data_IF_899431435698
#
_entry.id   IF_899431435698
#
_cell.length_a   1.000
_cell.length_b   1.000
_cell.length_c   1.000
_cell.angle_alpha   90.00
_cell.angle_beta   90.00
_cell.angle_gamma   90.00
#
_symmetry.space_group_name_H-M   'P 1'
#
loop_
_entity.id
_entity.type
_entity.pdbx_description
1 polymer ?
#
# COMPACT_ATOMS: atom_id res chain seq x y z
N UNK A 1 8.59 10.11 17.55
CA UNK A 1 8.21 10.80 15.93
C UNK A 1 7.16 11.88 15.81
N UNK A 2 7.17 12.86 15.79
CA UNK A 2 6.12 13.73 15.47
C UNK A 2 5.86 13.73 13.99
N UNK A 3 5.11 13.21 13.78
CA UNK A 3 4.20 13.31 12.38
C UNK A 3 3.53 14.88 12.63
N UNK A 4 4.16 15.68 11.83
CA UNK A 4 3.11 17.39 11.77
C UNK A 4 2.33 17.06 10.56
N UNK A 5 1.00 16.52 10.51
CA UNK A 5 0.62 16.48 9.34
C UNK A 5 0.03 18.07 9.19
N UNK A 6 0.53 19.13 8.20
CA UNK A 6 -0.20 20.21 7.73
C UNK A 6 -1.23 20.09 6.65
N UNK A 7 -2.81 19.89 7.50
CA UNK A 7 -3.52 20.03 6.81
C UNK A 7 -4.16 21.47 6.70
N UNK A 8 -3.86 21.66 5.46
CA UNK A 8 -4.80 23.13 5.22
C UNK A 8 -6.42 22.74 4.43
N UNK A 9 -7.30 23.04 5.57
CA UNK A 9 -8.34 22.75 5.29
C UNK A 9 -8.97 24.07 4.31
N UNK A 10 -8.67 24.22 3.00
CA UNK A 10 -10.09 24.99 2.45
C UNK A 10 -11.06 24.69 2.73
N UNK A 11 -11.98 25.97 3.43
CA UNK A 11 -13.19 25.68 3.89
C UNK A 11 -13.82 26.52 2.44
N UNK A 12 -14.39 25.92 1.56
CA UNK A 12 -15.26 26.47 0.45
C UNK A 12 -16.64 27.08 0.87
N UNK A 13 -16.86 28.26 0.86
CA UNK A 13 -18.30 28.88 1.14
C UNK A 13 -19.11 28.66 -0.12
N UNK A 14 -20.07 28.08 -0.09
CA UNK A 14 -21.07 28.52 -1.37
C UNK A 14 -21.83 29.68 -1.10
N UNK A 15 -21.43 30.54 -2.40
CA UNK A 15 -22.21 31.48 -2.32
C UNK A 15 -23.38 31.28 -3.66
N UNK A 16 -24.38 31.09 -3.58
CA UNK A 16 -25.51 31.07 -4.91
C UNK A 16 -25.20 32.34 -4.85
N UNK A 17 -25.32 32.96 -6.62
CA UNK A 17 -25.71 34.02 -7.09
C UNK A 17 -26.18 33.98 -8.46
N UNK A 18 -27.52 33.50 -7.84
CA UNK A 18 -28.41 33.72 -9.51
C UNK A 18 -27.76 34.36 -10.65
N UNK A 19 -27.61 33.60 -11.62
CA UNK A 19 -27.31 34.02 -12.99
C UNK A 19 -28.30 34.31 -14.23
N UNK A 20 -28.90 35.60 -15.00
CA UNK A 20 -29.78 35.40 -15.60
C UNK A 20 -30.31 34.84 -16.59
N UNK A 21 -31.10 34.73 -16.81
CA UNK A 21 -31.54 33.68 -18.27
C UNK A 21 -31.54 34.57 -19.60
N UNK A 22 -30.68 34.06 -20.56
CA UNK A 22 -30.45 34.71 -21.46
C UNK A 22 -31.47 33.68 -22.90
N UNK A 23 -31.94 34.06 -23.68
CA UNK A 23 -32.92 33.55 -25.04
C UNK A 23 -31.29 33.01 -25.99
N UNK A 24 -31.36 31.69 -26.67
CA UNK A 24 -30.40 31.84 -27.74
C UNK A 24 -30.93 31.03 -28.61
N UNK A 25 -31.15 31.82 -29.90
CA UNK A 25 -31.81 30.95 -31.25
C UNK A 25 -31.23 29.81 -31.44
N UNK A 26 -32.29 28.85 -31.91
CA UNK A 26 -31.42 27.51 -32.88
C UNK A 26 -31.37 28.19 -34.33
N UNK A 27 -29.98 27.69 -34.78
CA UNK A 27 -29.37 27.38 -35.52
C UNK A 27 -28.75 26.01 -35.91
N UNK A 28 -29.18 25.18 -36.70
CA UNK A 28 -29.30 24.29 -37.20
C UNK A 28 -27.38 23.92 -37.68
N UNK A 29 -26.90 22.59 -36.88
CA UNK A 29 -25.37 22.98 -37.75
C UNK A 29 -25.46 21.16 -38.09
N UNK A 30 -25.04 20.72 -38.72
CA UNK A 30 -24.93 19.17 -39.14
C UNK A 30 -23.97 18.22 -38.65
N UNK A 31 -24.28 17.21 -38.21
CA UNK A 31 -23.50 16.04 -37.71
C UNK A 31 -22.30 15.72 -38.38
N UNK A 32 -21.16 16.14 -37.52
CA UNK A 32 -19.75 15.64 -38.25
C UNK A 32 -19.20 14.66 -36.79
N UNK A 33 -18.93 13.82 -37.29
CA UNK A 33 -18.57 12.56 -36.79
C UNK A 33 -17.41 12.95 -35.87
N UNK A 34 -17.43 13.17 -34.79
CA UNK A 34 -16.18 13.89 -33.79
C UNK A 34 -15.61 12.42 -33.46
N UNK A 35 -14.45 11.56 -33.97
CA UNK A 35 -13.83 10.78 -32.97
C UNK A 35 -12.87 11.85 -32.00
N UNK A 36 -13.28 11.26 -30.65
CA UNK A 36 -12.64 11.72 -29.49
C UNK A 36 -11.36 11.20 -29.70
N UNK A 37 -10.07 11.96 -30.28
CA UNK A 37 -8.54 11.38 -30.25
C UNK A 37 -8.19 12.09 -28.61
N UNK A 38 -7.53 11.01 -28.07
CA UNK A 38 -6.94 10.85 -26.80
C UNK A 38 -5.75 11.90 -26.86
N UNK A 39 -5.95 13.27 -25.50
CA UNK A 39 -5.07 14.31 -25.60
C UNK A 39 -3.48 13.91 -25.76
N UNK A 40 -2.96 14.75 -27.36
CA UNK A 40 -1.18 14.11 -27.74
C UNK A 40 -0.44 15.36 -26.84
N UNK A 41 -0.42 15.15 -25.36
CA UNK A 41 0.32 16.48 -24.45
C UNK A 41 1.05 15.53 -24.01
N UNK A 42 1.69 14.02 -24.55
CA UNK A 42 2.73 13.56 -23.44
C UNK A 42 3.59 13.38 -24.77
N UNK A 43 3.58 14.14 -25.95
CA UNK A 43 4.30 13.65 -27.21
C UNK A 43 5.22 14.63 -27.24
N UNK A 44 6.33 14.15 -27.06
CA UNK A 44 7.55 15.19 -27.63
C UNK A 44 8.02 14.69 -28.63
N UNK A 45 8.13 15.92 -29.78
CA UNK A 45 8.77 15.33 -31.09
C UNK A 45 9.96 16.05 -31.26
N UNK A 46 11.06 15.01 -31.09
CA UNK A 46 12.74 15.53 -31.29
C UNK A 46 13.09 14.38 -32.53
N UNK A 47 13.60 15.03 -33.37
CA UNK A 47 13.64 14.72 -34.66
C UNK A 47 13.48 13.49 -35.44
N UNK A 48 12.26 13.70 -35.70
CA UNK A 48 11.42 12.38 -36.39
C UNK A 48 10.84 10.72 -35.63
N UNK A 49 11.92 10.77 -33.72
CA UNK A 49 11.64 9.74 -32.86
C UNK A 49 10.07 10.39 -32.19
N UNK A 50 9.51 10.06 -32.14
CA UNK A 50 8.32 10.28 -30.92
C UNK A 50 8.96 9.42 -29.86
N UNK A 51 9.06 10.34 -28.67
CA UNK A 51 9.73 9.39 -27.16
C UNK A 51 8.55 9.62 -26.06
N UNK A 52 7.36 8.44 -26.08
CA UNK A 52 6.48 8.63 -24.79
C UNK A 52 7.45 8.61 -23.83
N UNK A 53 6.91 9.90 -23.15
CA UNK A 53 7.33 9.93 -21.69
C UNK A 53 6.90 8.28 -20.60
N UNK A 54 7.56 7.62 -20.23
CA UNK A 54 6.81 6.60 -19.18
C UNK A 54 6.25 7.19 -18.07
N UNK A 55 5.01 6.74 -17.44
CA UNK A 55 4.21 7.56 -16.36
C UNK A 55 4.53 7.20 -15.13
N UNK A 56 5.64 6.50 -15.22
CA UNK A 56 6.28 6.05 -13.57
C UNK A 56 7.52 5.91 -14.15
N UNK A 57 8.64 5.73 -13.48
CA UNK A 57 9.79 5.56 -13.39
C UNK A 57 10.91 4.96 -12.00
N UNK A 58 11.12 3.71 -11.96
CA UNK A 58 12.03 4.01 -10.90
C UNK A 58 13.85 4.74 -11.23
N UNK A 59 13.74 5.57 -10.31
CA UNK A 59 16.15 5.77 -10.67
C UNK A 59 16.34 5.13 -9.72
N UNK A 60 17.31 3.91 -9.82
CA UNK A 60 18.03 3.28 -9.14
C UNK A 60 19.45 3.61 -8.81
N UNK A 61 20.11 3.52 -7.52
CA UNK A 61 21.48 3.87 -7.38
C UNK A 61 22.25 2.69 -7.66
N UNK A 62 21.67 1.92 -6.66
CA UNK A 62 22.24 0.72 -6.40
C UNK A 62 22.05 -0.23 -7.64
N UNK A 63 23.16 -0.64 -8.25
CA UNK A 63 22.85 -1.91 -9.60
C UNK A 63 22.91 -3.41 -9.18
N UNK A 64 23.31 -3.56 -7.73
CA UNK A 64 23.42 -5.77 -7.55
C UNK A 64 22.40 -5.61 -6.22
N UNK A 65 21.51 -6.21 -6.62
CA UNK A 65 21.00 -6.62 -5.58
C UNK A 65 21.12 -8.53 -5.67
N UNK A 66 21.06 -9.32 -4.09
CA UNK A 66 20.90 -10.57 -4.47
C UNK A 66 19.69 -11.33 -4.13
N UNK A 67 18.98 -11.17 -5.56
CA UNK A 67 17.72 -11.97 -5.42
C UNK A 67 16.87 -11.85 -3.73
N UNK A 68 16.88 -10.40 -3.62
CA UNK A 68 15.97 -10.22 -2.03
C UNK A 68 14.39 -10.54 -1.91
N UNK A 69 14.19 -10.20 -1.05
CA UNK A 69 12.62 -10.57 -0.77
C UNK A 69 12.05 -8.73 -0.74
N UNK A 70 11.08 -8.22 -0.96
CA UNK A 70 10.89 -6.79 -0.85
C UNK A 70 9.55 -7.17 0.18
N UNK A 71 9.60 -5.77 1.17
CA UNK A 71 8.97 -5.73 1.79
C UNK A 71 8.13 -4.05 2.13
N UNK A 72 6.71 -4.32 1.92
CA UNK A 72 6.21 -3.22 1.38
C UNK A 72 5.07 -2.40 2.51
N UNK A 73 5.23 -1.16 3.33
CA UNK A 73 4.07 -1.02 3.85
C UNK A 73 3.99 0.34 3.77
N UNK A 74 2.74 0.75 3.76
CA UNK A 74 2.08 2.57 3.27
C UNK A 74 1.58 2.44 4.65
N UNK A 75 1.29 3.84 4.48
CA UNK A 75 0.02 4.35 5.33
C UNK A 75 -1.47 4.00 5.17
N UNK A 76 -2.16 3.26 6.08
CA UNK A 76 -3.25 2.44 6.95
C UNK A 76 -3.48 2.92 7.86
N UNK A 77 -4.72 2.24 8.48
CA UNK A 77 -4.92 1.80 9.59
C UNK A 77 -4.04 1.17 10.37
N UNK A 78 -3.82 2.22 11.73
CA UNK A 78 -2.89 1.98 12.89
C UNK A 78 -1.51 2.11 12.36
N UNK A 79 -1.13 3.34 11.32
CA UNK A 79 -0.37 3.06 10.54
C UNK A 79 0.98 2.17 10.55
N UNK A 80 0.32 0.63 10.85
CA UNK A 80 1.24 -0.39 11.07
C UNK A 80 2.12 -0.68 9.93
N UNK A 81 1.68 -1.00 8.47
CA UNK A 81 2.63 -1.20 7.63
C UNK A 81 3.78 0.34 7.38
N UNK A 82 3.55 1.12 7.37
CA UNK A 82 4.64 2.16 7.88
C UNK A 82 5.57 2.85 8.99
N UNK A 83 4.89 2.08 10.45
CA UNK A 83 5.87 2.04 11.04
C UNK A 83 6.68 0.86 11.29
N UNK A 84 5.85 -0.41 10.94
CA UNK A 84 6.63 -1.81 10.47
C UNK A 84 7.97 -1.23 9.84
N UNK A 85 7.89 -0.67 8.48
CA UNK A 85 8.81 -0.52 7.74
C UNK A 85 9.79 0.55 8.40
N UNK A 86 9.26 1.34 8.70
CA UNK A 86 10.29 2.24 8.66
C UNK A 86 11.43 1.97 10.46
N UNK A 87 10.34 0.85 10.95
CA UNK A 87 11.46 -0.17 12.03
C UNK A 87 12.26 -0.56 11.68
N UNK A 88 11.89 -2.15 10.20
CA UNK A 88 13.01 -2.31 9.79
C UNK A 88 14.29 -1.85 8.92
N UNK A 89 13.84 -0.42 8.37
CA UNK A 89 15.07 0.01 7.51
C UNK A 89 15.69 0.99 8.66
N UNK A 90 15.57 1.28 10.00
CA UNK A 90 16.40 1.57 11.19
C UNK A 90 17.37 0.67 11.67
N UNK A 91 15.91 -0.37 11.87
CA UNK A 91 17.15 -1.50 12.89
C UNK A 91 17.73 -2.17 11.83
N UNK A 92 17.92 -2.63 10.98
CA UNK A 92 18.84 -3.18 9.67
C UNK A 92 19.61 -2.34 9.07
N UNK A 93 19.45 -0.88 9.35
CA UNK A 93 20.49 0.66 9.28
C UNK A 93 20.47 0.35 7.52
N UNK A 94 19.05 0.24 7.35
CA UNK A 94 19.03 -0.14 5.50
C UNK A 94 19.67 1.61 5.17
N UNK A 95 20.20 1.91 3.70
CA UNK A 95 20.67 2.12 2.84
C UNK A 95 19.44 2.61 1.78
N UNK A 96 18.92 3.91 1.25
CA UNK A 96 18.29 3.92 0.61
C UNK A 96 19.11 3.99 -1.21
N UNK A 97 18.00 3.12 -1.77
CA UNK A 97 18.72 2.22 -3.15
C UNK A 97 18.14 3.08 -4.10
N UNK A 98 17.03 3.39 -4.40
CA UNK A 98 16.04 3.86 -5.31
C UNK A 98 15.03 4.79 -5.16
N UNK A 99 13.98 5.84 -6.12
CA UNK A 99 13.44 6.56 -5.42
C UNK A 99 12.47 6.15 -6.61
N UNK A 100 10.55 6.18 -7.03
CA UNK A 100 9.38 6.18 -7.60
C UNK A 100 9.49 7.89 -7.81
N UNK A 101 9.23 7.99 -9.14
CA UNK A 101 8.74 9.32 -9.21
C UNK A 101 7.93 9.29 -10.81
N UNK A 102 7.05 9.86 -10.50
CA UNK A 102 5.59 10.04 -11.44
C UNK A 102 4.88 11.32 -11.59
N UNK A 103 4.22 11.55 -12.15
CA UNK A 103 3.32 13.04 -12.20
C UNK A 103 2.41 12.69 -11.60
N UNK A 104 1.97 11.06 -11.15
CA UNK A 104 0.59 10.89 -10.29
C UNK A 104 0.90 10.85 -8.85
N UNK A 105 2.39 10.62 -8.55
CA UNK A 105 2.87 11.00 -6.82
C UNK A 105 2.34 12.35 -6.37
N UNK A 106 2.00 13.12 -5.28
CA UNK A 106 1.60 14.10 -5.03
C UNK A 106 3.08 14.72 -4.97
N UNK A 107 3.57 16.04 -5.58
CA UNK A 107 4.92 16.59 -5.19
C UNK A 107 4.71 17.23 -4.15
N UNK A 108 6.34 16.55 -3.45
CA UNK A 108 6.39 16.81 -2.18
C UNK A 108 7.92 16.08 -1.62
N UNK A 109 8.62 16.36 -0.56
CA UNK A 109 9.68 15.65 -0.09
C UNK A 109 9.40 15.46 1.25
N UNK A 110 9.84 14.64 2.13
CA UNK A 110 10.05 14.27 3.46
C UNK A 110 11.39 14.26 4.17
N UNK A 111 11.31 15.03 5.37
CA UNK A 111 12.15 15.31 5.78
C UNK A 111 12.24 14.24 7.12
N UNK A 112 13.55 13.66 7.05
CA UNK A 112 13.54 12.39 7.80
C UNK A 112 15.63 11.97 8.63
N UNK A 113 15.12 12.04 9.76
CA UNK A 113 16.74 11.85 9.91
C UNK A 113 17.86 13.14 9.69
N UNK A 114 17.16 13.92 9.78
CA UNK A 114 17.97 15.46 9.25
C UNK A 114 18.20 15.27 7.92
N UNK A 115 17.82 14.85 6.47
CA UNK A 115 17.72 14.88 5.05
C UNK A 115 16.61 14.82 4.78
N UNK A 116 16.35 15.70 3.30
CA UNK A 116 14.93 15.77 2.36
C UNK A 116 15.21 14.29 1.77
N UNK A 117 14.34 13.94 1.55
CA UNK A 117 14.05 12.56 0.34
C UNK A 117 12.78 12.43 -0.30
N UNK A 118 12.93 11.95 -1.06
CA UNK A 118 11.58 11.28 -2.23
C UNK A 118 10.66 10.92 -1.06
N UNK A 119 8.87 11.25 -1.79
CA UNK A 119 8.26 10.41 -0.71
C UNK A 119 8.01 9.00 -1.00
N UNK A 120 8.35 8.28 -1.89
CA UNK A 120 8.29 6.95 -2.35
C UNK A 120 9.46 6.56 -2.76
N UNK A 121 10.19 5.74 -2.07
CA UNK A 121 11.65 5.18 -1.62
C UNK A 121 11.41 3.67 -1.66
N UNK A 122 12.73 3.19 -2.27
CA UNK A 122 13.30 1.59 -2.03
C UNK A 122 14.42 1.35 -0.80
N UNK A 123 14.56 0.72 -0.29
CA UNK A 123 15.72 0.65 0.86
C UNK A 123 16.19 -0.77 0.75
N UNK A 124 17.67 -0.99 0.71
CA UNK A 124 18.27 -2.06 1.12
C UNK A 124 19.05 -2.43 1.95
N UNK A 125 19.22 -3.44 2.80
CA UNK A 125 20.06 -3.81 3.54
C UNK A 125 21.49 -4.33 2.46
N UNK A 126 22.92 -4.03 4.02
CA UNK A 126 24.09 -4.34 3.09
C UNK A 126 24.41 -5.50 1.94
N UNK A 127 23.82 -6.85 2.14
CA UNK A 127 23.94 -7.99 1.42
C UNK A 127 22.91 -7.55 -0.09
N UNK A 128 21.95 -7.00 0.41
CA UNK A 128 20.93 -6.99 -1.13
C UNK A 128 20.12 -8.22 -1.12
N UNK A 129 19.59 -9.16 -0.07
CA UNK A 129 18.58 -9.71 0.40
C UNK A 129 17.53 -9.40 0.73
N UNK A 130 17.23 -8.27 1.55
CA UNK A 130 16.13 -7.54 1.63
C UNK A 130 16.10 -6.00 1.05
N UNK A 131 15.06 -5.94 0.73
CA UNK A 131 14.46 -4.68 0.31
C UNK A 131 12.91 -4.23 1.22
N UNK A 132 12.94 -3.13 1.36
CA UNK A 132 11.93 -2.30 1.32
C UNK A 132 11.35 -0.92 1.31
N UNK A 133 9.94 -1.22 0.59
CA UNK A 133 9.40 -0.03 -0.42
C UNK A 133 8.73 0.69 0.78
N UNK A 134 8.71 2.19 0.91
CA UNK A 134 7.97 2.90 1.62
C UNK A 134 7.04 3.94 0.66
N UNK A 135 6.09 4.46 1.16
CA UNK A 135 5.33 6.02 -0.04
C UNK A 135 4.41 6.73 1.31
N UNK A 136 4.93 7.41 1.12
CA UNK A 136 4.32 8.36 2.25
C UNK A 136 3.75 9.71 1.97
N UNK A 137 3.43 9.55 0.23
CA UNK A 137 2.74 10.61 -0.52
C UNK A 137 1.75 9.78 -1.08
N UNK A 138 0.84 10.82 -0.86
CA UNK A 138 -0.76 10.25 -2.03
C UNK A 138 -0.41 10.25 -3.48
N UNK A 139 -0.64 9.12 -3.84
CA UNK A 139 -1.02 8.83 -5.27
C UNK A 139 -1.69 8.92 -5.75
N UNK A 140 -2.27 9.89 -6.83
CA UNK A 140 -3.77 9.81 -7.64
C UNK A 140 -3.76 8.82 -8.23
N UNK A 141 -5.23 8.19 -7.76
CA UNK A 141 -6.07 7.37 -8.22
C UNK A 141 -5.70 6.51 -9.90
N UNK A 142 -5.83 7.72 -10.57
CA UNK A 142 -5.73 7.70 -12.03
C UNK A 142 -3.99 6.90 -12.59
N UNK A 143 -3.24 7.31 -12.02
CA UNK A 143 -1.78 6.86 -11.77
C UNK A 143 -1.16 5.64 -10.97
N UNK A 144 -2.45 5.47 -10.05
CA UNK A 144 -2.51 4.20 -9.16
C UNK A 144 -1.73 2.71 -9.80
N UNK A 145 -2.22 2.51 -10.43
CA UNK A 145 -2.20 0.83 -11.13
C UNK A 145 -0.85 1.46 -11.90
N UNK A 146 -0.54 2.32 -12.95
CA UNK A 146 0.88 2.54 -13.61
C UNK A 146 1.83 2.38 -12.87
N UNK A 147 1.64 3.11 -11.26
CA UNK A 147 2.83 3.43 -10.78
C UNK A 147 3.42 2.17 -9.85
N UNK A 148 2.36 1.21 -9.51
CA UNK A 148 2.62 0.45 -8.91
C UNK A 148 3.12 -1.16 -10.05
N UNK A 149 2.70 -1.32 -11.21
CA UNK A 149 3.48 -1.88 -12.40
C UNK A 149 4.80 -1.43 -12.45
N UNK A 150 4.62 -0.03 -12.33
CA UNK A 150 6.41 -0.03 -12.92
C UNK A 150 7.29 -0.05 -11.40
N UNK A 151 6.71 -0.45 -10.19
CA UNK A 151 7.44 -0.99 -8.94
C UNK A 151 7.96 -2.40 -9.12
N UNK A 152 6.22 -3.26 -9.61
CA UNK A 152 6.30 -4.79 -9.97
C UNK A 152 7.33 -4.85 -10.67
N UNK A 153 7.75 -4.60 -11.96
CA UNK A 153 8.67 -4.48 -13.46
C UNK A 153 9.97 -4.33 -12.60
N UNK A 154 10.34 -3.20 -11.63
CA UNK A 154 11.64 -3.29 -10.98
C UNK A 154 11.85 -4.36 -10.03
N UNK A 155 11.06 -4.87 -9.53
CA UNK A 155 11.24 -5.88 -8.92
C UNK A 155 11.65 -7.18 -9.59
N UNK A 156 10.63 -7.43 -10.77
CA UNK A 156 11.04 -8.52 -11.69
C UNK A 156 12.38 -8.46 -12.31
N UNK A 157 12.97 -7.04 -12.44
CA UNK A 157 14.49 -6.63 -12.87
C UNK A 157 15.02 -6.79 -11.78
N UNK A 158 15.04 -7.02 -10.71
CA UNK A 158 16.06 -7.05 -9.37
C UNK A 158 15.83 -8.91 -9.26
N UNK A 159 14.87 -9.35 -9.89
CA UNK A 159 15.20 -11.12 -9.24
C UNK A 159 14.73 -10.95 -8.18
N UNK A 160 13.17 -10.31 -7.39
CA UNK A 160 12.86 -10.11 -6.17
C UNK A 160 11.99 -11.64 -5.91
N UNK A 161 12.28 -12.55 -4.87
CA UNK A 161 11.56 -14.03 -5.13
C UNK A 161 10.51 -13.54 -4.39
N UNK A 162 9.83 -12.87 -3.82
CA UNK A 162 8.64 -12.30 -2.67
C UNK A 162 8.71 -11.21 -2.68
N UNK A 163 7.28 -10.48 -3.05
CA UNK A 163 6.72 -9.37 -2.10
C UNK A 163 5.78 -9.42 -1.12
N UNK A 164 6.22 -8.83 0.22
CA UNK A 164 5.26 -8.62 1.32
C UNK A 164 4.76 -7.16 1.70
N UNK A 165 3.55 -7.38 1.70
CA UNK A 165 3.01 -6.17 2.35
C UNK A 165 2.43 -6.36 3.62
N UNK A 166 2.23 -5.50 4.16
CA UNK A 166 2.24 -5.11 5.72
C UNK A 166 1.22 -4.00 5.76
N UNK A 167 -0.02 -4.27 6.14
CA UNK A 167 -1.38 -3.24 6.84
C UNK A 167 -2.07 -3.43 7.59
N UNK A 168 -2.86 -3.17 8.13
CA UNK A 168 -4.16 -2.42 9.19
C UNK A 168 -5.42 -2.91 8.40
N UNK A 169 -5.82 -3.79 9.27
CA UNK A 169 -7.40 -3.53 8.75
C UNK A 169 -8.33 -3.02 10.19
N UNK A 170 -9.05 -1.71 9.08
CA UNK A 170 -9.42 -0.92 9.99
C UNK A 170 -11.00 -1.32 10.76
N UNK A 171 -10.51 -1.75 12.00
CA UNK A 171 -11.97 -2.33 12.86
C UNK A 171 -12.61 -0.70 13.59
N UNK A 172 -13.58 -1.18 14.56
CA UNK A 172 -14.17 -0.08 15.45
C UNK A 172 -13.63 -0.05 16.39
N UNK A 173 -13.12 1.05 17.63
CA UNK A 173 -12.73 0.68 19.03
C UNK A 173 -11.54 0.45 18.83
N UNK A 174 -11.01 -0.57 19.92
CA UNK A 174 -9.30 -0.87 20.55
C UNK A 174 -9.59 -1.95 20.28
N UNK A 175 -8.22 -2.35 19.13
CA UNK A 175 -8.34 -3.81 19.07
C UNK A 175 -7.91 -4.66 20.52
N UNK A 176 -8.51 -6.09 20.44
CA UNK A 176 -7.65 -6.95 21.64
C UNK A 176 -6.05 -6.75 21.44
N UNK A 177 -5.44 -6.71 22.61
CA UNK A 177 -3.69 -6.70 22.35
C UNK A 177 -3.06 -8.92 22.15
N UNK A 178 -3.95 -8.83 22.12
CA UNK A 178 -3.86 -10.71 21.77
C UNK A 178 -4.12 -11.34 20.32
N UNK A 179 -4.49 -10.23 19.84
CA UNK A 179 -5.23 -10.36 18.58
C UNK A 179 -3.95 -10.81 17.63
N UNK A 180 -4.40 -11.90 16.34
CA UNK A 180 -3.50 -12.13 15.40
C UNK A 180 -3.51 -12.09 14.38
N UNK A 181 -2.07 -11.66 13.57
CA UNK A 181 -1.90 -11.68 12.01
C UNK A 181 -2.78 -12.35 11.34
N UNK A 182 -3.34 -11.77 9.89
CA UNK A 182 -3.78 -12.66 9.04
C UNK A 182 -3.12 -12.42 7.71
N UNK A 183 -2.63 -13.52 7.32
CA UNK A 183 -1.83 -13.92 6.55
C UNK A 183 -1.95 -14.74 5.25
N UNK A 184 -2.38 -13.97 4.31
CA UNK A 184 -2.77 -14.48 2.73
C UNK A 184 -1.56 -14.27 1.38
N UNK A 185 -1.47 -15.54 0.82
CA UNK A 185 -0.48 -15.79 -0.16
C UNK A 185 -1.41 -15.80 -1.72
N UNK A 186 -0.36 -15.60 -2.56
CA UNK A 186 -0.84 -15.70 -3.84
C UNK A 186 -0.82 -17.37 -4.41
N UNK A 187 -0.25 -17.92 -3.38
CA UNK A 187 -0.44 -19.66 -3.51
C UNK A 187 -0.79 -20.32 -3.10
N UNK A 188 -2.14 -19.47 -2.15
CA UNK A 188 -3.30 -20.36 -1.78
C UNK A 188 -2.83 -21.25 -0.81
N UNK A 189 -1.81 -20.66 0.29
CA UNK A 189 -1.15 -21.04 1.62
C UNK A 189 -2.05 -19.68 2.47
N UNK A 190 -3.08 -20.21 3.15
CA UNK A 190 -3.85 -19.03 3.98
C UNK A 190 -3.52 -20.08 5.40
N UNK A 191 -2.22 -19.35 6.12
CA UNK A 191 -2.23 -19.50 7.65
C UNK A 191 -3.03 -19.08 8.40
N UNK A 192 -4.09 -19.82 8.84
CA UNK A 192 -5.27 -19.12 9.89
C UNK A 192 -6.66 -18.49 9.68
N UNK A 193 -7.29 -19.22 8.26
CA UNK A 193 -8.41 -18.67 7.90
C UNK A 193 -9.64 -18.47 8.85
N UNK A 194 -9.19 -19.04 10.12
CA UNK A 194 -10.64 -18.83 11.13
C UNK A 194 -10.33 -17.10 11.79
N UNK A 195 -8.63 -16.76 11.68
CA UNK A 195 -8.80 -15.15 12.43
C UNK A 195 -9.45 -14.27 11.36
N UNK A 196 -10.35 -14.42 10.54
CA UNK A 196 -11.00 -13.46 9.33
C UNK A 196 -12.81 -13.10 10.51
N UNK A 197 -12.88 -13.65 11.03
CA UNK A 197 -13.74 -13.07 11.95
C UNK A 197 -13.50 -11.98 12.73
N UNK A 198 -14.45 -10.76 12.73
CA UNK A 198 -14.01 -9.92 13.97
C UNK A 198 -14.66 -10.98 15.49
N UNK A 199 -14.22 -11.07 16.44
CA UNK A 199 -15.26 -11.44 17.27
C UNK A 199 -15.47 -10.58 17.85
N UNK A 200 -17.35 -10.14 17.27
CA UNK A 200 -18.25 -9.97 17.76
C UNK A 200 -18.58 -11.46 19.12
N UNK A 201 -18.66 -10.45 19.91
CA UNK A 201 -18.89 -11.23 21.34
C UNK A 201 -20.60 -11.31 21.06
N UNK A 202 -20.97 -11.80 20.46
CA UNK A 202 -22.98 -12.72 20.77
C UNK A 202 -22.54 -14.08 20.23
N UNK A 203 -22.33 -14.92 21.51
CA UNK A 203 -22.08 -16.32 21.84
C UNK A 203 -23.80 -16.54 21.05
N UNK A 204 -24.15 -16.99 19.95
CA UNK A 204 -25.43 -17.81 19.48
C UNK A 204 -25.40 -19.14 20.76
N UNK A 205 -27.11 -18.95 21.26
CA UNK A 205 -27.32 -20.11 22.33
C UNK A 205 -27.54 -21.25 21.61
N UNK A 206 -26.76 -21.68 21.79
CA UNK A 206 -26.92 -23.98 21.66
C UNK A 206 -28.50 -24.06 21.92
N UNK A 207 -28.89 -24.10 20.29
CA UNK A 207 -29.96 -25.06 19.94
C UNK A 207 -30.02 -25.41 18.50
N UNK A 208 -29.41 -26.40 18.00
CA UNK A 208 -30.10 -27.18 16.65
C UNK A 208 -29.72 -26.73 15.66
N UNK A 209 -29.56 -26.04 14.64
CA UNK A 209 -30.03 -25.95 13.26
C UNK A 209 -28.67 -26.71 12.59
N UNK A 210 -28.65 -28.25 12.55
CA UNK A 210 -27.48 -28.82 11.60
C UNK A 210 -28.38 -28.72 10.24
N UNK A 211 -28.05 -27.86 9.39
CA UNK A 211 -28.55 -27.96 8.16
C UNK A 211 -27.48 -27.36 7.11
N UNK A 212 -27.88 -27.81 5.82
CA UNK A 212 -26.56 -28.24 4.47
C UNK A 212 -26.46 -26.99 4.46
N UNK A 213 -26.58 -26.01 5.19
CA UNK A 213 -26.16 -24.49 4.70
C UNK A 213 -24.90 -23.71 6.01
N UNK A 214 -24.53 -24.84 6.88
CA UNK A 214 -23.22 -24.48 6.86
C UNK A 214 -22.07 -24.71 6.45
N UNK A 215 -21.57 -25.30 5.23
CA UNK A 215 -20.78 -24.87 4.15
C UNK A 215 -20.87 -23.64 3.25
N UNK A 216 -21.97 -23.36 3.33
CA UNK A 216 -22.07 -22.33 2.01
C UNK A 216 -21.49 -20.96 2.81
N UNK A 217 -21.80 -20.93 4.11
CA UNK A 217 -21.36 -19.64 5.59
C UNK A 217 -19.75 -19.46 5.26
N UNK A 218 -19.21 -20.37 5.20
CA UNK A 218 -17.66 -20.64 5.56
C UNK A 218 -17.01 -19.84 4.04
N UNK A 219 -18.06 -19.93 3.09
CA UNK A 219 -17.72 -19.53 1.17
C UNK A 219 -17.69 -18.44 1.43
N UNK A 220 -18.64 -17.88 1.80
CA UNK A 220 -18.14 -16.14 1.77
C UNK A 220 -17.79 -15.50 3.41
N UNK A 221 -17.71 -16.16 4.63
CA UNK A 221 -16.91 -15.45 5.46
C UNK A 221 -15.83 -15.29 4.92
N UNK A 222 -15.25 -16.06 4.22
CA UNK A 222 -13.66 -15.99 3.32
C UNK A 222 -13.26 -14.88 2.61
N UNK A 223 -14.13 -14.05 2.07
CA UNK A 223 -13.83 -13.36 1.40
C UNK A 223 -13.56 -12.22 1.54
N UNK A 224 -12.08 -11.46 1.61
CA UNK A 224 -11.81 -10.39 2.17
C UNK A 224 -11.36 -9.39 1.07
N UNK A 225 -11.44 -8.12 0.84
CA UNK A 225 -10.94 -7.29 -0.07
C UNK A 225 -9.35 -6.42 0.22
N UNK A 226 -8.62 -5.85 -0.02
CA UNK A 226 -7.42 -5.33 0.12
C UNK A 226 -7.63 -4.57 -0.30
N UNK A 227 -7.43 -2.99 -0.12
CA UNK A 227 -7.66 -1.56 -1.27
C UNK A 227 -6.22 -1.09 -0.73
N UNK A 228 -6.47 -0.05 -1.46
CA UNK A 228 -5.29 1.51 -1.75
C UNK A 228 -4.11 0.53 -2.40
N UNK A 229 -3.10 1.09 -1.79
CA UNK A 229 -1.82 0.81 -2.68
C UNK A 229 -1.10 -0.47 -1.84
N UNK A 230 -1.58 -0.74 -0.88
CA UNK A 230 -1.36 -2.62 -0.50
C UNK A 230 -2.03 -3.41 -1.40
N UNK A 231 -3.15 -3.53 -1.48
CA UNK A 231 -4.04 -4.13 -2.40
C UNK A 231 -3.67 -4.22 -3.89
N UNK A 232 -3.24 -2.98 -4.41
CA UNK A 232 -2.81 -1.97 -6.09
C UNK A 232 -1.52 -2.84 -5.91
N UNK A 233 -0.28 -3.37 -5.37
CA UNK A 233 0.74 -3.97 -4.96
C UNK A 233 0.41 -5.23 -5.41
N UNK A 234 -0.32 -5.74 -4.65
CA UNK A 234 -0.50 -7.46 -4.78
C UNK A 234 -1.15 -7.74 -6.06
N UNK A 235 -2.39 -6.38 -6.72
CA UNK A 235 -2.78 -6.69 -7.51
C UNK A 235 -1.75 -6.94 -8.78
N UNK A 236 -0.78 -6.12 -9.12
CA UNK A 236 -0.14 -5.76 -9.62
C UNK A 236 1.20 -6.99 -9.89
N UNK A 237 1.00 -7.54 -8.61
CA UNK A 237 2.49 -9.16 -8.37
C UNK A 237 1.56 -10.02 -8.87
N UNK A 238 -0.09 -10.37 -9.05
CA UNK A 238 -0.50 -11.23 -8.95
C UNK A 238 -0.69 -11.07 -10.76
N UNK A 239 -0.96 -10.31 -11.49
CA UNK A 239 -0.98 -9.70 -12.38
C UNK A 239 0.77 -10.42 -14.01
N UNK A 240 1.25 -10.15 -12.84
CA UNK A 240 2.72 -10.43 -13.08
C UNK A 240 3.55 -11.99 -12.72
N UNK A 241 2.76 -12.81 -12.06
CA UNK A 241 3.34 -13.61 -11.65
C UNK A 241 4.13 -14.08 -10.67
N UNK A 242 4.36 -12.47 -9.53
CA UNK A 242 5.39 -12.49 -9.02
C UNK A 242 4.99 -12.83 -7.42
N UNK A 243 5.35 -14.18 -6.84
CA UNK A 243 4.94 -14.65 -5.08
C UNK A 243 4.92 -13.08 -4.17
N UNK A 244 3.34 -13.00 -3.85
CA UNK A 244 3.13 -12.20 -3.01
C UNK A 244 2.45 -12.57 -1.78
N UNK A 245 2.69 -12.09 -0.48
CA UNK A 245 1.99 -12.26 0.32
C UNK A 245 1.21 -11.18 1.22
N UNK A 246 0.33 -10.97 1.82
CA UNK A 246 -0.45 -10.21 2.92
C UNK A 246 -0.21 -10.22 4.33
N UNK A 247 0.25 -9.39 5.37
CA UNK A 247 0.36 -9.52 6.34
C UNK A 247 -0.36 -8.38 6.82
N UNK A 248 -1.44 -8.92 7.97
CA UNK A 248 -2.78 -8.16 8.64
C UNK A 248 -2.68 -8.17 9.35
N UNK A 249 -2.94 -6.98 10.17
CA UNK A 249 -3.26 -6.82 11.39
C UNK A 249 -4.79 -6.08 11.90
N UNK A 250 -5.61 -5.93 12.61
CA UNK A 250 -6.73 -5.16 13.03
C UNK A 250 -5.96 -3.91 13.93
N UNK A 251 -6.10 -2.98 13.26
CA UNK A 251 -6.16 -1.60 13.55
C UNK A 251 -7.42 -0.43 13.96
N UNK A 252 -7.01 0.22 14.53
CA UNK A 252 -7.97 1.82 14.53
C UNK A 252 -7.64 2.39 13.21
N UNK A 253 -8.48 3.64 12.94
CA UNK A 253 -8.23 4.36 12.10
C UNK A 253 -7.39 5.64 12.70
N UNK A 254 -6.74 6.30 12.16
CA UNK A 254 -6.33 7.45 12.79
C UNK A 254 -5.52 7.19 13.92
N UNK A 255 -5.05 6.52 14.83
CA UNK A 255 -4.34 5.93 15.70
C UNK A 255 -2.96 5.15 15.41
N UNK A 256 -1.71 5.69 15.93
CA UNK A 256 -0.86 4.63 15.28
C UNK A 256 -1.03 3.83 16.27
N UNK A 257 -0.44 2.42 16.01
CA UNK A 257 -0.63 0.85 16.53
C UNK A 257 0.93 0.42 16.40
N UNK A 258 1.33 0.77 17.33
CA UNK A 258 3.04 -0.16 17.48
C UNK A 258 2.98 -0.80 17.61
N UNK A 259 1.81 -1.56 18.82
CA UNK A 259 1.55 -2.97 19.05
C UNK A 259 1.21 -4.05 17.83
N UNK A 260 0.58 -3.61 17.21
CA UNK A 260 -0.59 -4.39 16.04
C UNK A 260 1.03 -4.20 14.90
N UNK A 261 1.99 -3.23 14.88
CA UNK A 261 3.35 -3.39 14.55
C UNK A 261 4.19 -4.18 14.48
N UNK A 262 4.59 -4.13 15.73
CA UNK A 262 5.31 -5.00 16.83
C UNK A 262 4.47 -6.94 16.22
N UNK A 263 3.21 -6.90 16.28
CA UNK A 263 2.74 -8.58 16.18
C UNK A 263 2.91 -9.05 14.77
N UNK A 264 3.06 -7.92 13.50
CA UNK A 264 3.27 -8.25 12.02
C UNK A 264 4.77 -8.26 11.80
N UNK A 265 5.95 -8.00 12.66
CA UNK A 265 7.33 -7.74 12.71
C UNK A 265 7.56 -9.20 13.24
N UNK A 266 6.72 -9.58 13.89
CA UNK A 266 7.13 -11.19 14.76
C UNK A 266 6.82 -12.24 14.07
N UNK A 267 5.66 -11.67 12.85
CA UNK A 267 5.03 -13.26 12.31
C UNK A 267 5.53 -12.99 10.71
N UNK A 268 6.23 -11.89 10.68
CA UNK A 268 7.17 -11.46 9.45
C UNK A 268 8.59 -12.29 9.45
N UNK A 269 8.66 -12.42 10.49
CA UNK A 269 10.30 -12.79 11.26
C UNK A 269 9.77 -14.58 10.93
N UNK A 270 9.10 -14.98 11.41
CA UNK A 270 8.66 -16.37 11.14
C UNK A 270 8.26 -17.20 9.80
N UNK A 271 7.96 -16.32 9.07
CA UNK A 271 7.73 -17.11 8.01
C UNK A 271 8.41 -16.41 6.65
N UNK A 272 9.68 -15.83 7.25
CA UNK A 272 11.08 -15.11 6.17
C UNK A 272 12.21 -16.47 6.60
N UNK A 273 12.38 -17.03 5.65
CA UNK A 273 13.64 -17.84 5.96
C UNK A 273 14.85 -17.58 6.29
N UNK A 274 14.84 -15.87 5.43
CA UNK A 274 16.13 -15.27 5.71
C UNK A 274 16.37 -14.70 6.90
N UNK A 275 17.86 -15.22 7.51
CA UNK A 275 17.98 -15.58 9.02
C UNK A 275 18.70 -14.02 9.32
N UNK A 276 18.20 -12.86 8.27
CA UNK A 276 19.02 -11.37 7.94
C UNK A 276 18.07 -10.45 9.13
N UNK A 277 16.53 -11.10 9.19
CA UNK A 277 15.44 -10.26 10.20
C UNK A 277 15.61 -9.95 11.20
N UNK A 278 16.58 -10.69 12.29
CA UNK A 278 15.89 -10.78 13.79
C UNK A 278 15.95 -9.14 14.33
N UNK A 279 14.00 -9.62 14.00
CA UNK A 279 13.98 -7.88 14.59
C UNK A 279 13.33 -8.14 16.12
N UNK A 280 13.84 -7.53 16.87
CA UNK A 280 13.93 -7.29 17.84
C UNK A 280 12.23 -6.46 18.35
N UNK A 281 11.20 -6.83 18.82
CA UNK A 281 10.52 -5.30 18.74
C UNK A 281 10.06 -5.11 20.29
N UNK A 282 11.13 -5.37 20.88
CA UNK A 282 10.41 -4.77 22.66
C UNK A 282 10.56 -3.23 22.84
N UNK A 283 11.01 -2.73 21.96
CA UNK A 283 11.07 -1.31 21.69
C UNK A 283 9.64 -0.33 21.47
N UNK A 284 8.99 -1.37 20.37
CA UNK A 284 7.52 -0.86 19.91
C UNK A 284 6.60 -1.08 20.88
N UNK A 285 6.65 -2.41 21.54
CA UNK A 285 5.91 -2.80 22.86
C UNK A 285 6.05 -1.46 23.85
N UNK A 286 6.98 -1.15 24.21
CA UNK A 286 7.31 0.10 25.37
C UNK A 286 6.31 1.58 25.10
N UNK A 287 6.66 1.57 23.79
CA UNK A 287 6.18 3.26 22.92
C UNK A 287 4.52 2.78 22.89
N UNK A 288 3.69 1.92 22.77
CA UNK A 288 2.34 1.52 23.01
C UNK A 288 2.12 1.81 24.61
N UNK A 289 2.45 2.20 25.54
CA UNK A 289 1.84 2.19 27.11
C UNK A 289 2.87 3.22 27.44
N UNK A 290 2.65 4.48 26.63
CA UNK A 290 2.76 6.29 27.00
C UNK A 290 1.78 6.48 26.30
#
# INVERSE_FOLDING_TARGET
MCLIYVSSSMSTQHNEKQLPSTKMDEKSVSAGKTSVSLNDKDKFITEGKTTVRPLAKVIQKRKSLDSPILIAGFPGPGLVGSISTSYIINRLRMQQIACVESDFIVPGVIYTEGKLRHPFRLYSNEEGSVCVLVCEAPIMIQGMHSVLDTVTKWALNNKVKQVMVLDGIAVEGIPNLERKPIIMSSDGEVADAASLIPDTEEEPNDEEIQTEYGAERNIYQSTAFIGGLAGGLLSSCLSNGLASKALLISSTRGIPDPEGAAILLESLDKITDEKSLEIDTQHLRKSSKL
#
